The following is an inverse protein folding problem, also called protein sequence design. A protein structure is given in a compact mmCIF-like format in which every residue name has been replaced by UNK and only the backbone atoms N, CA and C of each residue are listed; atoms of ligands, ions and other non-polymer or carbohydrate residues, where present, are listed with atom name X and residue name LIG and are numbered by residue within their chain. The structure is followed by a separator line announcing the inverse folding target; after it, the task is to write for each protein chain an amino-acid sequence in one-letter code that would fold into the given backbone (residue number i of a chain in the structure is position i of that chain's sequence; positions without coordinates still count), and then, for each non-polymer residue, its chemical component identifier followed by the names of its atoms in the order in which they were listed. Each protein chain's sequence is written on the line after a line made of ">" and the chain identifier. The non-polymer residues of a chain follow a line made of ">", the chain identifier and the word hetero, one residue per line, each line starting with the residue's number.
data_IF_127956846409
#
_entry.id   IF_127956846409
#
_cell.length_a   1.000
_cell.length_b   1.000
_cell.length_c   1.000
_cell.angle_alpha   90.00
_cell.angle_beta   90.00
_cell.angle_gamma   90.00
#
_symmetry.space_group_name_H-M   'P 1'
#
loop_
_entity.id
_entity.type
_entity.pdbx_description
1 polymer ?
#
# COMPACT_ATOMS: atom_id res chain seq x y z
N UNK A 1 -34.87 -11.74 54.97
CA UNK A 1 -33.68 -12.23 53.50
C UNK A 1 -34.35 -13.89 53.09
N UNK A 2 -34.49 -14.21 52.23
CA UNK A 2 -34.26 -13.54 50.84
C UNK A 2 -35.10 -13.74 49.85
N UNK A 3 -35.25 -13.15 48.97
CA UNK A 3 -36.09 -13.74 47.17
C UNK A 3 -36.43 -14.30 46.94
N UNK A 4 -37.52 -15.21 46.27
CA UNK A 4 -37.68 -16.03 45.63
C UNK A 4 -38.80 -15.35 44.72
N UNK A 5 -38.55 -14.58 43.49
CA UNK A 5 -39.88 -14.22 42.88
C UNK A 5 -39.75 -14.81 41.46
N UNK A 6 -40.87 -15.76 41.35
CA UNK A 6 -41.16 -16.58 40.15
C UNK A 6 -42.03 -15.49 39.52
N UNK A 7 -41.53 -15.20 38.11
CA UNK A 7 -42.25 -14.34 37.33
C UNK A 7 -41.69 -15.01 35.96
N UNK A 8 -42.26 -16.28 34.87
CA UNK A 8 -43.61 -16.15 34.35
C UNK A 8 -43.26 -15.35 32.64
N UNK A 9 -42.97 -16.36 31.78
CA UNK A 9 -42.73 -16.47 30.69
C UNK A 9 -44.49 -15.82 29.97
N UNK A 10 -43.64 -14.82 28.75
CA UNK A 10 -44.47 -14.34 28.05
C UNK A 10 -43.95 -14.18 26.66
N UNK A 11 -44.19 -15.12 25.67
CA UNK A 11 -44.10 -15.30 24.25
C UNK A 11 -44.70 -14.18 23.92
N UNK A 12 -43.88 -13.12 23.19
CA UNK A 12 -44.62 -12.61 21.78
C UNK A 12 -43.39 -12.98 20.83
N UNK A 13 -44.16 -13.66 19.80
CA UNK A 13 -44.57 -13.83 18.62
C UNK A 13 -44.29 -12.46 17.81
N UNK A 14 -42.97 -12.08 17.56
CA UNK A 14 -42.94 -11.21 16.42
C UNK A 14 -42.67 -11.22 15.14
N UNK A 15 -43.71 -11.32 14.15
CA UNK A 15 -43.40 -11.65 12.54
C UNK A 15 -42.24 -10.84 12.18
N UNK A 16 -41.32 -10.96 11.70
CA UNK A 16 -40.08 -10.60 11.05
C UNK A 16 -40.68 -10.38 9.58
N UNK A 17 -41.01 -9.34 9.19
CA UNK A 17 -40.87 -9.16 7.85
C UNK A 17 -39.79 -8.69 6.98
N UNK A 18 -38.88 -9.78 6.09
CA UNK A 18 -37.81 -9.45 5.79
C UNK A 18 -38.12 -8.63 4.61
N UNK A 19 -37.47 -6.82 5.15
CA UNK A 19 -37.15 -6.15 3.74
C UNK A 19 -35.81 -6.50 3.21
N UNK A 20 -36.18 -6.82 1.76
CA UNK A 20 -35.29 -7.31 0.87
C UNK A 20 -34.27 -6.01 0.74
N UNK A 21 -33.41 -5.74 1.50
CA UNK A 21 -32.17 -4.40 0.68
C UNK A 21 -31.78 -4.72 -0.93
N UNK A 22 -31.96 -4.24 -1.68
CA UNK A 22 -31.22 -4.65 -3.01
C UNK A 22 -29.74 -4.75 -2.58
N UNK A 23 -28.67 -5.84 -3.12
CA UNK A 23 -27.48 -5.74 -2.89
C UNK A 23 -26.89 -4.57 -3.96
N UNK A 24 -26.66 -3.69 -4.01
CA UNK A 24 -25.76 -2.64 -4.99
C UNK A 24 -24.78 -3.77 -5.36
N UNK A 25 -24.63 -4.00 -6.78
CA UNK A 25 -23.38 -4.32 -7.44
C UNK A 25 -22.33 -3.48 -7.67
N UNK A 26 -22.29 -3.36 -6.37
CA UNK A 26 -20.76 -2.08 -6.43
C UNK A 26 -19.69 -3.28 -7.62
N UNK A 27 -19.20 -3.15 -9.04
CA UNK A 27 -18.14 -4.06 -9.59
C UNK A 27 -17.01 -3.43 -8.58
N UNK A 28 -16.56 -3.87 -7.98
CA UNK A 28 -14.97 -3.71 -7.87
C UNK A 28 -14.39 -3.30 -8.88
N UNK A 29 -13.60 -2.36 -9.42
CA UNK A 29 -13.03 -1.96 -10.17
C UNK A 29 -11.77 -2.45 -9.89
N UNK A 30 -11.41 -3.44 -10.99
CA UNK A 30 -9.87 -4.45 -10.45
C UNK A 30 -9.02 -3.42 -10.07
N UNK A 31 -8.11 -3.83 -9.28
CA UNK A 31 -7.07 -3.44 -8.71
C UNK A 31 -6.16 -3.04 -9.47
N UNK A 32 -5.76 -1.83 -9.26
CA UNK A 32 -4.49 -1.94 -10.70
C UNK A 32 -3.24 -1.51 -10.10
N UNK A 33 -2.53 -1.93 -10.50
CA UNK A 33 -0.69 -0.74 -10.19
C UNK A 33 -0.45 0.31 -10.85
N UNK A 34 -2.06 1.08 -10.84
CA UNK A 34 -1.80 2.43 -11.84
C UNK A 34 -1.90 3.10 -11.11
N UNK A 35 -1.53 4.87 -11.02
CA UNK A 35 -1.70 6.21 -10.65
C UNK A 35 -3.17 6.27 -11.70
N UNK A 36 -3.90 6.94 -11.21
CA UNK A 36 -4.68 7.89 -12.46
C UNK A 36 -4.34 8.99 -12.34
N UNK A 37 -4.62 10.20 -12.89
CA UNK A 37 -4.43 11.56 -13.53
C UNK A 37 -5.30 12.04 -12.06
N UNK A 38 -4.14 13.11 -11.37
CA UNK A 38 -4.96 13.97 -10.84
C UNK A 38 -5.92 15.14 -10.72
N UNK A 39 -5.78 15.40 -12.28
CA UNK A 39 -6.95 16.29 -12.73
C UNK A 39 -7.40 15.84 -14.17
N UNK A 40 -7.85 16.35 -14.88
CA UNK A 40 -8.32 16.69 -16.53
C UNK A 40 -7.90 18.40 -16.50
N UNK A 41 -6.91 18.02 -17.28
CA UNK A 41 -6.32 19.01 -18.14
C UNK A 41 -4.95 18.60 -19.49
N UNK A 42 -4.82 19.72 -19.72
CA UNK A 42 -3.37 19.87 -20.71
C UNK A 42 -1.81 19.78 -20.01
N UNK A 43 -1.24 18.82 -20.63
CA UNK A 43 0.02 19.05 -19.99
C UNK A 43 0.98 19.66 -20.76
N UNK A 44 1.84 21.10 -19.86
CA UNK A 44 2.16 21.96 -20.18
C UNK A 44 3.67 21.58 -20.15
N UNK A 45 4.14 20.81 -19.24
CA UNK A 45 5.42 20.97 -19.01
C UNK A 45 5.71 19.33 -18.42
N UNK A 46 6.63 18.32 -19.05
CA UNK A 46 6.63 16.99 -19.02
C UNK A 46 8.37 16.35 -17.97
N UNK A 47 8.01 15.22 -17.75
CA UNK A 47 9.29 14.76 -17.00
C UNK A 47 10.71 14.90 -17.91
N UNK A 48 10.88 15.11 -18.74
CA UNK A 48 12.27 15.33 -19.27
C UNK A 48 12.54 17.16 -19.72
N UNK A 49 11.68 17.73 -19.59
CA UNK A 49 11.22 18.80 -20.20
C UNK A 49 12.53 19.63 -18.92
N UNK A 50 13.73 20.87 -19.84
CA UNK A 50 14.66 21.42 -19.56
C UNK A 50 14.16 22.87 -18.57
N UNK A 51 14.34 23.20 -17.15
CA UNK A 51 14.42 24.53 -16.40
C UNK A 51 15.13 24.81 -16.36
N UNK A 52 15.40 26.20 -16.50
CA UNK A 52 16.31 26.88 -16.09
C UNK A 52 17.29 27.32 -16.82
N UNK A 53 17.02 27.04 -18.53
CA UNK A 53 18.08 27.25 -19.66
C UNK A 53 18.65 26.28 -20.05
N UNK A 54 18.01 24.65 -19.46
CA UNK A 54 18.91 23.48 -19.64
C UNK A 54 19.37 23.03 -18.68
N UNK A 55 19.67 23.69 -17.32
CA UNK A 55 20.08 23.10 -16.16
C UNK A 55 19.78 22.58 -15.27
N UNK A 56 18.25 22.26 -15.06
CA UNK A 56 17.62 21.12 -14.71
C UNK A 56 16.72 20.89 -15.21
N UNK A 57 16.82 19.45 -15.21
CA UNK A 57 15.56 18.13 -15.78
C UNK A 57 13.81 18.81 -14.79
N UNK A 58 13.28 18.77 -15.30
CA UNK A 58 11.75 18.88 -14.45
C UNK A 58 11.28 17.30 -13.80
N UNK A 59 11.03 16.80 -12.77
CA UNK A 59 11.15 15.54 -12.09
C UNK A 59 9.89 15.05 -12.11
N UNK A 60 9.20 15.88 -13.01
CA UNK A 60 7.37 15.90 -12.82
C UNK A 60 6.87 15.89 -14.01
N UNK A 61 5.18 16.40 -14.18
CA UNK A 61 4.81 16.97 -15.15
C UNK A 61 3.74 17.92 -14.63
N UNK A 62 3.40 19.01 -15.40
CA UNK A 62 3.00 20.15 -15.39
C UNK A 62 1.85 20.16 -15.55
N UNK A 63 0.24 20.31 -15.61
CA UNK A 63 -0.83 20.43 -15.90
C UNK A 63 -1.78 21.37 -16.07
N UNK A 64 -1.70 22.73 -16.63
CA UNK A 64 -2.40 23.10 -16.59
C UNK A 64 -3.81 23.41 -16.66
N UNK A 65 -4.64 24.03 -16.24
CA UNK A 65 -5.80 24.26 -15.83
C UNK A 65 -6.76 25.73 -15.33
N UNK A 66 -7.46 25.82 -15.08
CA UNK A 66 -8.45 27.19 -14.80
C UNK A 66 -8.22 27.27 -13.04
N UNK A 67 -7.72 27.76 -12.29
CA UNK A 67 -7.80 28.37 -11.06
C UNK A 67 -8.95 27.58 -9.90
N UNK A 68 -8.51 27.05 -9.35
CA UNK A 68 -10.26 26.85 -8.36
C UNK A 68 -10.46 25.34 -8.69
N UNK A 69 -9.57 24.51 -10.20
CA UNK A 69 -10.58 23.06 -10.16
C UNK A 69 -9.68 22.22 -9.36
N UNK A 70 -10.53 20.77 -8.97
CA UNK A 70 -10.24 20.06 -8.07
C UNK A 70 -9.18 19.04 -8.06
N UNK A 71 -8.14 18.95 -7.55
CA UNK A 71 -7.43 18.09 -7.36
C UNK A 71 -7.37 16.78 -6.47
N UNK A 72 -7.13 15.46 -7.31
CA UNK A 72 -7.79 14.37 -6.39
C UNK A 72 -6.20 13.16 -6.64
N UNK A 73 -6.68 12.14 -5.48
CA UNK A 73 -5.61 11.67 -5.33
C UNK A 73 -5.65 10.72 -6.34
N UNK A 74 -4.07 10.35 -6.62
CA UNK A 74 -3.64 9.95 -8.03
C UNK A 74 -3.94 8.09 -7.79
N UNK A 75 -3.87 7.79 -6.23
CA UNK A 75 -4.10 6.18 -5.82
C UNK A 75 -4.60 6.76 -4.39
N UNK A 76 -4.85 5.92 -3.19
CA UNK A 76 -5.46 6.02 -2.03
C UNK A 76 -4.03 6.03 -1.27
N UNK A 77 -4.30 5.98 -0.63
CA UNK A 77 -3.13 6.61 0.91
C UNK A 77 -2.89 7.25 2.18
N UNK A 78 -1.74 7.42 2.27
CA UNK A 78 -1.83 8.35 3.59
C UNK A 78 -0.88 9.51 3.30
N UNK A 79 -1.74 10.73 3.73
CA UNK A 79 -1.12 12.22 3.38
C UNK A 79 0.36 12.36 4.79
N UNK A 80 1.13 12.76 3.79
CA UNK A 80 2.53 12.62 5.07
C UNK A 80 3.26 14.35 4.83
N UNK A 81 2.46 15.19 3.55
CA UNK A 81 2.25 16.78 3.93
C UNK A 81 1.08 16.93 3.90
N UNK A 82 0.81 18.29 4.21
CA UNK A 82 -0.61 19.44 3.83
C UNK A 82 -0.07 20.43 4.19
N UNK A 83 0.14 21.93 3.54
CA UNK A 83 0.36 23.10 3.69
C UNK A 83 1.81 23.87 2.96
N UNK A 84 2.14 24.57 2.79
CA UNK A 84 3.29 25.48 2.26
C UNK A 84 4.56 25.04 2.97
N UNK A 85 5.64 24.76 1.27
CA UNK A 85 6.55 24.96 1.10
C UNK A 85 7.49 25.42 0.09
N UNK A 86 8.10 26.84 0.09
CA UNK A 86 8.67 27.71 -0.27
C UNK A 86 8.04 27.76 -2.13
N UNK A 87 9.26 27.14 -2.83
CA UNK A 87 8.73 26.73 -4.79
C UNK A 87 7.65 26.11 -4.50
N UNK A 88 7.38 25.08 -4.10
CA UNK A 88 5.85 24.22 -4.09
C UNK A 88 4.89 24.67 -3.83
N UNK A 89 4.57 25.96 -3.20
CA UNK A 89 3.66 26.74 -2.30
C UNK A 89 2.74 25.88 -1.33
N UNK A 90 1.43 25.62 -1.61
CA UNK A 90 1.09 24.87 -0.77
C UNK A 90 0.39 23.62 -1.67
N UNK A 91 1.32 22.55 -0.91
CA UNK A 91 1.20 20.77 -1.44
C UNK A 91 0.68 20.22 -0.47
N UNK A 92 0.27 18.78 -1.10
CA UNK A 92 -0.14 18.04 -0.99
C UNK A 92 1.11 16.72 -1.11
N UNK A 93 1.09 15.74 0.04
CA UNK A 93 2.14 14.71 -0.57
C UNK A 93 1.13 13.02 0.03
N UNK A 94 0.89 11.85 -0.46
CA UNK A 94 0.40 10.96 -0.32
C UNK A 94 1.60 9.89 -0.41
N UNK A 95 1.84 9.10 0.70
CA UNK A 95 2.74 8.28 0.71
C UNK A 95 1.72 6.67 0.40
N UNK A 96 2.34 5.88 -0.30
CA UNK A 96 1.01 4.73 -0.81
C UNK A 96 2.16 3.37 -1.01
N UNK A 97 1.61 2.48 -0.83
CA UNK A 97 1.67 1.23 -0.97
C UNK A 97 3.07 0.72 -1.93
N UNK A 98 4.35 -0.01 -2.16
CA UNK A 98 5.34 -0.03 -2.85
C UNK A 98 6.47 0.83 -2.62
N UNK A 99 6.29 1.70 -1.84
CA UNK A 99 7.35 2.94 -1.15
C UNK A 99 7.31 4.14 -2.52
N UNK A 100 5.71 4.13 -2.77
CA UNK A 100 5.57 5.39 -3.68
C UNK A 100 4.89 6.08 -2.75
N UNK A 101 5.44 7.90 -3.29
CA UNK A 101 4.93 8.80 -2.80
C UNK A 101 4.84 9.70 -4.29
N UNK A 102 3.17 10.12 -4.20
CA UNK A 102 2.39 11.62 -4.88
C UNK A 102 3.18 12.59 -4.71
N UNK A 103 3.03 13.70 -5.34
CA UNK A 103 2.75 15.21 -4.85
C UNK A 103 2.10 15.48 -5.62
N UNK A 104 1.45 16.74 -5.21
CA UNK A 104 0.21 17.51 -5.60
C UNK A 104 1.09 19.28 -5.33
N UNK A 105 1.32 20.39 -6.12
CA UNK A 105 1.93 21.36 -5.65
C UNK A 105 1.10 22.49 -6.26
N UNK A 106 1.37 23.57 -5.90
CA UNK A 106 1.59 25.04 -6.53
C UNK A 106 -0.18 25.36 -6.38
N UNK A 107 -1.05 24.55 -5.38
CA UNK A 107 -2.21 24.57 -4.97
C UNK A 107 -2.98 25.45 -4.07
N UNK A 108 -4.32 25.85 -4.13
CA UNK A 108 -4.86 26.78 -3.26
C UNK A 108 -4.51 26.96 -1.30
N UNK A 109 -4.55 27.95 -0.86
CA UNK A 109 -4.24 27.56 0.65
C UNK A 109 -5.29 27.10 1.25
N UNK A 110 -6.17 26.87 0.92
CA UNK A 110 -7.64 26.30 1.23
C UNK A 110 -7.20 24.40 1.28
N UNK A 111 -6.55 23.79 1.16
CA UNK A 111 -5.95 22.20 1.29
C UNK A 111 -7.26 21.17 2.10
N UNK A 112 -7.62 20.29 1.44
CA UNK A 112 -8.92 19.63 2.05
C UNK A 112 -8.60 18.51 2.65
N UNK A 113 -7.34 18.59 3.07
CA UNK A 113 -7.09 17.13 3.58
C UNK A 113 -5.38 17.03 4.81
N UNK A 114 -6.09 16.48 5.80
CA UNK A 114 -4.29 16.73 7.04
C UNK A 114 -3.19 16.10 6.80
N UNK A 115 -2.12 16.00 7.28
CA UNK A 115 -1.31 15.41 8.17
C UNK A 115 -1.85 14.33 8.46
N UNK A 116 -1.55 12.59 8.27
CA UNK A 116 -2.04 12.02 8.92
C UNK A 116 -3.37 11.16 8.19
N UNK A 117 -4.24 12.08 7.29
CA UNK A 117 -5.50 11.65 6.50
C UNK A 117 -4.91 10.36 6.08
N UNK A 118 -5.95 9.32 5.84
CA UNK A 118 -6.12 8.11 5.16
C UNK A 118 -7.08 8.96 3.87
N UNK A 119 -6.25 8.72 2.32
CA UNK A 119 -7.39 9.27 1.11
C UNK A 119 -7.72 8.26 0.25
N UNK A 120 -8.70 7.97 -0.19
CA UNK A 120 -8.71 7.18 -1.36
C UNK A 120 -8.77 7.71 -2.85
N UNK A 121 -8.29 6.69 -3.79
CA UNK A 121 -8.04 6.96 -4.80
C UNK A 121 -9.13 7.29 -5.29
N UNK A 122 -8.83 9.09 -5.89
CA UNK A 122 -10.00 9.64 -6.85
C UNK A 122 -10.81 10.43 -5.81
N UNK A 123 -10.84 10.78 -4.16
CA UNK A 123 -10.64 11.39 -3.43
C UNK A 123 -10.34 13.29 -3.64
N UNK A 124 -10.99 13.77 -4.11
CA UNK A 124 -10.84 15.48 -3.43
C UNK A 124 -9.77 15.78 -2.51
N UNK A 125 -8.70 16.73 -2.82
CA UNK A 125 -7.71 16.37 -2.11
C UNK A 125 -7.25 17.97 -1.91
N UNK A 126 -7.11 18.90 -2.80
CA UNK A 126 -7.15 20.39 -2.94
C UNK A 126 -7.14 21.04 -4.14
N UNK A 127 -7.24 22.44 -4.50
CA UNK A 127 -7.59 23.01 -5.59
C UNK A 127 -6.63 23.39 -5.85
N UNK A 128 -6.61 23.41 -7.41
CA UNK A 128 -5.32 24.37 -8.45
C UNK A 128 -5.61 25.71 -7.84
N UNK A 129 -4.00 25.82 -7.51
CA UNK A 129 -3.83 27.40 -7.86
C UNK A 129 -2.60 27.59 -8.50
N UNK A 130 -2.24 28.95 -8.36
CA UNK A 130 -0.65 29.36 -8.45
C UNK A 130 0.57 29.79 -7.41
N UNK A 131 0.30 29.00 -6.01
CA UNK A 131 1.29 29.18 -4.95
C UNK A 131 2.52 29.07 -5.46
N UNK A 132 3.21 29.88 -4.61
CA UNK A 132 4.81 29.42 -5.02
C UNK A 132 5.21 30.36 -6.19
N UNK A 133 4.33 31.48 -6.78
CA UNK A 133 5.09 31.81 -7.59
C UNK A 133 5.23 31.75 -9.13
N UNK A 134 4.64 31.32 -9.72
CA UNK A 134 3.97 30.69 -11.01
C UNK A 134 2.57 30.97 -11.26
N UNK A 135 2.38 31.01 -12.85
CA UNK A 135 1.35 31.00 -13.56
C UNK A 135 0.52 29.83 -13.15
N UNK A 136 -0.78 30.05 -12.83
CA UNK A 136 -1.86 28.37 -12.25
C UNK A 136 -1.46 27.13 -12.77
N UNK A 137 -1.44 26.30 -12.13
CA UNK A 137 -1.06 24.69 -12.82
C UNK A 137 -0.46 23.93 -11.73
N UNK A 138 -0.71 22.36 -12.03
CA UNK A 138 -1.02 21.38 -11.18
C UNK A 138 1.16 21.08 -11.42
N UNK A 139 1.67 20.87 -10.21
CA UNK A 139 2.65 20.26 -10.41
C UNK A 139 2.61 18.78 -9.92
N UNK A 140 2.72 17.66 -10.78
CA UNK A 140 2.60 16.36 -9.89
C UNK A 140 3.69 15.53 -10.11
N UNK A 141 4.20 15.26 -8.94
CA UNK A 141 5.69 14.53 -9.46
C UNK A 141 5.48 12.69 -8.28
N UNK A 142 6.24 11.82 -8.99
CA UNK A 142 5.80 10.43 -8.55
C UNK A 142 7.26 10.14 -7.77
N UNK A 143 7.39 9.72 -6.32
CA UNK A 143 8.93 8.93 -5.93
C UNK A 143 8.69 7.58 -5.29
N UNK A 144 9.65 6.89 -5.80
CA UNK A 144 9.93 5.69 -4.94
C UNK A 144 11.02 6.02 -4.17
N UNK A 145 11.28 5.43 -2.90
CA UNK A 145 12.06 5.20 -2.14
C UNK A 145 13.05 6.02 -1.78
N UNK A 146 12.74 7.71 -2.32
CA UNK A 146 13.17 8.51 -2.34
C UNK A 146 13.56 9.32 -3.68
N UNK A 147 13.33 8.19 -4.65
CA UNK A 147 14.28 8.52 -6.06
C UNK A 147 12.66 8.95 -6.98
N UNK A 148 13.11 10.55 -7.76
CA UNK A 148 11.89 10.52 -8.81
C UNK A 148 11.73 9.43 -9.80
N UNK A 149 10.61 8.78 -9.92
CA UNK A 149 10.32 8.09 -11.00
C UNK A 149 9.69 8.91 -12.29
N UNK A 150 9.39 8.07 -13.33
CA UNK A 150 9.22 8.59 -14.71
C UNK A 150 7.23 8.90 -14.33
N UNK A 151 6.88 9.93 -15.08
CA UNK A 151 5.74 10.26 -15.46
C UNK A 151 5.39 10.65 -16.80
N UNK A 152 4.80 9.52 -17.47
CA UNK A 152 4.57 10.25 -19.19
C UNK A 152 3.97 11.57 -19.12
N UNK A 153 3.78 11.98 -20.62
CA UNK A 153 3.29 13.27 -20.99
C UNK A 153 4.18 14.08 -20.92
N UNK A 154 3.61 15.25 -22.18
CA UNK A 154 4.35 16.05 -23.64
C UNK A 154 3.51 17.30 -23.61
N UNK A 155 4.32 18.16 -23.65
CA UNK A 155 3.73 19.58 -23.99
C UNK A 155 2.49 19.77 -24.90
N UNK A 156 1.15 19.76 -24.85
CA UNK A 156 0.51 19.66 -25.59
C UNK A 156 -0.70 18.24 -25.23
N UNK A 157 -0.27 17.01 -23.98
CA UNK A 157 -1.03 16.04 -23.90
C UNK A 157 -2.38 16.61 -23.19
N UNK A 158 -3.34 15.50 -23.62
CA UNK A 158 -4.66 15.96 -22.70
C UNK A 158 -4.83 14.61 -21.70
N UNK A 159 -4.52 15.27 -20.49
CA UNK A 159 -5.20 14.12 -19.64
C UNK A 159 -6.53 14.40 -18.64
N UNK A 160 -6.81 12.94 -18.46
CA UNK A 160 -8.51 13.03 -17.70
C UNK A 160 -8.35 12.24 -16.18
N UNK A 161 -8.62 13.07 -15.17
CA UNK A 161 -8.46 12.43 -13.69
C UNK A 161 -9.26 10.90 -14.14
N UNK A 162 -10.38 10.37 -14.78
CA UNK A 162 -11.18 9.10 -14.81
C UNK A 162 -10.16 8.01 -15.51
N UNK A 163 -8.66 8.59 -16.27
CA UNK A 163 -8.44 7.35 -16.67
C UNK A 163 -6.70 7.04 -15.87
N UNK A 164 -6.02 6.44 -15.73
CA UNK A 164 -4.55 5.83 -15.44
C UNK A 164 -3.52 6.69 -16.52
N UNK A 165 -2.77 6.70 -15.27
CA UNK A 165 -1.80 7.04 -16.27
C UNK A 165 -1.05 5.74 -17.09
N UNK A 166 -0.26 6.38 -18.22
CA UNK A 166 -0.17 4.95 -18.49
C UNK A 166 1.57 5.18 -18.81
N UNK A 167 1.31 4.00 -17.73
CA UNK A 167 2.72 3.72 -17.31
C UNK A 167 2.48 2.58 -15.73
N UNK A 168 3.41 1.69 -15.81
CA UNK A 168 3.33 0.59 -14.72
C UNK A 168 4.09 0.96 -13.68
N UNK A 169 3.75 0.96 -12.42
CA UNK A 169 4.28 1.04 -11.01
C UNK A 169 4.30 0.31 -10.24
N UNK A 170 4.99 -1.17 -10.59
CA UNK A 170 5.09 -2.48 -9.92
C UNK A 170 5.17 -2.35 -8.28
N UNK A 171 4.27 -2.89 -7.75
CA UNK A 171 4.16 -3.12 -6.09
C UNK A 171 3.38 -1.79 -5.52
N UNK A 172 2.37 -0.95 -6.49
CA UNK A 172 1.50 -0.23 -6.39
C UNK A 172 0.34 -1.06 -5.85
N UNK A 173 0.12 -0.94 -4.66
CA UNK A 173 -1.08 -1.78 -4.57
C UNK A 173 -2.59 -1.03 -4.41
N UNK A 174 -3.94 -1.50 -4.63
CA UNK A 174 -5.18 -0.74 -4.85
C UNK A 174 -5.32 0.39 -3.71
N UNK A 175 -4.73 0.60 -3.07
CA UNK A 175 -4.60 1.68 -2.06
C UNK A 175 -6.28 1.23 -1.61
N UNK A 176 -7.35 0.04 -0.92
CA UNK A 176 -8.11 -0.88 -0.36
C UNK A 176 -7.85 -0.97 0.57
N UNK A 177 -7.59 -0.05 1.49
CA UNK A 177 -7.72 -0.88 3.03
C UNK A 177 -8.39 -1.18 3.38
N UNK A 178 -9.52 -2.33 2.83
CA UNK A 178 -10.19 -3.08 3.73
C UNK A 178 -8.93 -3.96 4.39
N UNK A 179 -9.24 -3.53 6.01
CA UNK A 179 -9.20 -4.87 6.59
C UNK A 179 -7.30 -4.80 7.47
N UNK A 180 -6.34 -4.91 6.15
CA UNK A 180 -5.19 -5.04 6.80
C UNK A 180 -4.17 -3.87 7.34
N UNK A 181 -3.62 -3.45 7.99
CA UNK A 181 -2.68 -2.75 8.62
C UNK A 181 -1.61 -3.92 8.47
N UNK A 182 0.12 -3.47 8.40
CA UNK A 182 1.24 -4.40 8.94
C UNK A 182 1.28 -4.31 10.22
N UNK A 183 1.66 -5.80 10.10
CA UNK A 183 1.72 -5.69 12.19
C UNK A 183 3.12 -5.14 12.17
N UNK A 184 3.48 -4.92 13.55
CA UNK A 184 4.07 -4.73 14.65
C UNK A 184 5.13 -5.86 15.01
N UNK A 185 5.96 -6.22 14.49
CA UNK A 185 6.67 -7.51 15.86
C UNK A 185 8.09 -6.71 16.00
N UNK A 186 8.21 -7.78 17.36
CA UNK A 186 9.43 -6.63 17.94
C UNK A 186 10.26 -7.81 19.22
N UNK A 187 10.96 -7.36 19.75
CA UNK A 187 11.61 -8.24 20.65
C UNK A 187 10.54 -8.89 21.75
N UNK A 188 10.00 -10.49 21.95
CA UNK A 188 9.16 -10.86 23.20
C UNK A 188 7.91 -11.75 21.85
N UNK A 189 7.92 -10.93 20.99
CA UNK A 189 7.24 -11.86 20.25
C UNK A 189 7.38 -13.41 19.86
N UNK A 190 6.42 -14.10 19.14
CA UNK A 190 6.53 -15.65 18.87
C UNK A 190 5.60 -16.03 17.62
N UNK A 191 5.86 -16.61 16.71
CA UNK A 191 4.84 -16.99 16.55
C UNK A 191 5.31 -17.45 14.80
N UNK A 192 3.93 -17.52 13.74
CA UNK A 192 4.14 -18.15 12.26
C UNK A 192 5.14 -17.06 11.78
N UNK A 193 4.63 -15.94 11.72
CA UNK A 193 5.31 -14.17 11.43
C UNK A 193 6.45 -14.26 11.80
N UNK A 194 7.00 -14.64 12.81
CA UNK A 194 8.48 -14.75 13.31
C UNK A 194 9.09 -15.79 12.90
N UNK A 195 8.72 -16.62 12.27
CA UNK A 195 9.56 -17.93 11.28
C UNK A 195 9.43 -16.93 10.11
N UNK A 196 8.50 -16.11 9.37
CA UNK A 196 8.31 -15.56 7.99
C UNK A 196 9.52 -14.71 7.83
N UNK A 197 9.65 -13.53 9.10
CA UNK A 197 10.82 -12.77 9.07
C UNK A 197 11.82 -13.62 9.24
N UNK A 198 12.59 -14.12 10.14
CA UNK A 198 13.53 -15.26 9.72
C UNK A 198 13.95 -15.83 8.81
N UNK A 199 12.84 -16.51 7.87
CA UNK A 199 13.51 -17.05 6.53
C UNK A 199 14.15 -15.46 5.46
N UNK A 200 12.73 -14.90 5.67
CA UNK A 200 13.11 -13.08 4.67
C UNK A 200 14.38 -12.75 5.20
N UNK A 201 14.78 -12.64 6.29
CA UNK A 201 15.90 -12.27 6.66
C UNK A 201 17.24 -13.33 5.80
N UNK A 202 17.14 -14.71 6.13
CA UNK A 202 18.07 -15.42 5.57
C UNK A 202 18.15 -15.35 3.69
N UNK A 203 17.13 -15.07 3.55
CA UNK A 203 17.46 -14.84 2.15
C UNK A 203 17.88 -13.62 1.67
N UNK A 204 17.44 -12.24 2.40
CA UNK A 204 18.32 -11.30 2.41
C UNK A 204 19.95 -10.99 2.62
N UNK A 205 20.51 -12.54 3.01
CA UNK A 205 21.70 -12.92 3.48
C UNK A 205 22.28 -12.84 4.96
N UNK A 206 21.17 -12.82 5.86
CA UNK A 206 21.51 -12.84 7.24
C UNK A 206 21.37 -14.57 7.47
N UNK A 207 22.32 -14.86 7.98
CA UNK A 207 22.28 -16.16 9.25
C UNK A 207 21.64 -16.01 10.46
N UNK A 208 20.55 -16.77 10.25
CA UNK A 208 19.70 -17.06 11.77
C UNK A 208 19.16 -18.34 12.06
N UNK A 209 18.63 -18.55 12.96
CA UNK A 209 17.92 -19.73 13.61
C UNK A 209 16.47 -19.63 13.33
N UNK A 210 16.20 -20.59 12.48
CA UNK A 210 14.21 -20.36 12.44
C UNK A 210 13.59 -21.07 13.62
N UNK A 211 13.54 -20.44 14.51
CA UNK A 211 12.72 -21.07 15.81
C UNK A 211 11.28 -20.08 16.37
N UNK A 212 10.98 -19.42 15.61
CA UNK A 212 9.46 -18.79 15.71
C UNK A 212 10.04 -18.02 16.54
N UNK A 213 10.94 -17.51 17.32
CA UNK A 213 11.17 -16.68 18.27
C UNK A 213 11.78 -14.95 18.40
N UNK A 214 10.82 -14.02 18.40
CA UNK A 214 11.54 -13.08 17.86
C UNK A 214 13.09 -12.26 19.63
N UNK A 215 13.62 -13.23 19.37
CA UNK A 215 14.79 -12.90 20.03
C UNK A 215 15.82 -11.67 19.91
N UNK A 216 16.93 -11.44 21.04
CA UNK A 216 17.93 -10.77 21.02
C UNK A 216 19.12 -10.56 19.24
N UNK A 217 18.80 -11.99 18.99
CA UNK A 217 19.44 -12.49 17.45
C UNK A 217 18.95 -11.57 16.34
N UNK A 218 17.60 -11.90 16.36
CA UNK A 218 16.41 -11.37 15.34
C UNK A 218 16.44 -10.21 15.30
N UNK A 219 16.23 -9.77 16.38
CA UNK A 219 16.20 -7.79 16.93
C UNK A 219 17.52 -7.44 16.05
N UNK A 220 18.40 -7.94 16.25
CA UNK A 220 20.16 -7.00 15.79
C UNK A 220 20.36 -7.18 14.70
N UNK A 221 19.83 -8.59 14.13
CA UNK A 221 19.68 -8.80 12.38
C UNK A 221 18.17 -7.96 11.31
N UNK A 222 17.13 -7.54 12.81
CA UNK A 222 16.29 -6.55 11.99
C UNK A 222 17.25 -5.24 12.07
N UNK A 223 17.82 -4.82 13.26
CA UNK A 223 17.99 -3.50 12.82
C UNK A 223 19.33 -3.29 11.78
N UNK A 224 20.21 -4.65 11.94
CA UNK A 224 21.16 -4.72 10.75
C UNK A 224 20.74 -4.79 9.15
N UNK A 225 19.39 -5.31 8.50
CA UNK A 225 18.75 -5.18 7.68
C UNK A 225 18.33 -3.61 7.35
N UNK A 226 17.43 -2.84 8.70
CA UNK A 226 16.94 -1.45 8.47
C UNK A 226 18.11 -0.99 8.10
N UNK A 227 19.29 -0.86 8.82
CA UNK A 227 20.55 -0.12 8.42
C UNK A 227 20.97 0.02 6.96
N UNK A 228 20.73 -1.63 6.39
CA UNK A 228 21.46 -2.16 4.93
C UNK A 228 20.08 -1.32 3.86
N UNK A 229 19.32 -1.07 4.29
CA UNK A 229 17.85 -0.48 3.95
C UNK A 229 17.97 0.69 4.02
N UNK A 230 18.51 1.91 5.01
CA UNK A 230 18.52 3.31 4.74
C UNK A 230 16.80 3.43 5.96
N UNK A 231 16.75 3.06 6.24
CA UNK A 231 15.41 2.80 7.29
C UNK A 231 15.89 3.11 8.30
N UNK A 232 14.77 3.58 9.35
CA UNK A 232 14.91 4.18 11.17
C UNK A 232 15.55 2.63 11.83
N UNK A 233 16.30 2.41 12.31
CA UNK A 233 17.38 1.26 12.93
C UNK A 233 16.57 1.42 14.24
N UNK A 234 15.55 0.69 14.39
CA UNK A 234 14.71 0.81 15.79
C UNK A 234 15.00 -0.57 16.15
N UNK A 235 14.74 -1.91 15.46
CA UNK A 235 14.73 -3.42 15.77
C UNK A 235 13.40 -4.12 15.90
N UNK A 236 12.54 -2.99 15.22
CA UNK A 236 10.90 -3.54 14.76
C UNK A 236 11.05 -3.41 13.47
N UNK A 237 9.96 -4.93 13.13
CA UNK A 237 9.66 -5.15 11.79
C UNK A 237 8.25 -4.55 11.89
N UNK A 238 8.23 -2.98 11.09
CA UNK A 238 6.95 -1.90 11.14
C UNK A 238 6.94 -2.31 9.72
N UNK A 239 5.58 -1.55 8.87
CA UNK A 239 5.02 -1.18 7.66
C UNK A 239 6.32 -0.99 7.00
N UNK A 240 7.34 0.21 7.37
CA UNK A 240 8.56 0.54 6.58
C UNK A 240 9.40 -1.04 6.68
N UNK A 241 9.63 -1.65 7.67
CA UNK A 241 10.46 -2.69 7.51
C UNK A 241 9.73 -4.09 6.41
N UNK A 242 8.50 -4.03 6.86
CA UNK A 242 8.16 -5.32 6.03
C UNK A 242 8.11 -4.99 4.45
N UNK A 243 7.67 -3.51 4.23
CA UNK A 243 7.77 -3.24 2.44
C UNK A 243 9.47 -3.64 1.88
N UNK A 244 10.54 -3.68 2.35
CA UNK A 244 11.56 -3.59 1.97
C UNK A 244 11.95 -5.17 2.29
N UNK A 245 11.37 -5.71 3.24
CA UNK A 245 11.81 -7.53 3.82
C UNK A 245 10.81 -8.54 2.77
N UNK A 246 9.64 -8.10 2.72
CA UNK A 246 8.78 -8.95 1.81
C UNK A 246 9.83 -9.41 -0.09
N UNK A 247 9.71 -10.59 -0.41
CA UNK A 247 9.69 -10.72 -2.05
C UNK A 247 8.40 -11.53 -2.31
N UNK A 248 8.02 -11.16 -3.78
CA UNK A 248 7.43 -12.01 -4.24
C UNK A 248 7.38 -13.36 -5.10
N UNK A 249 6.61 -14.33 -4.25
CA UNK A 249 6.89 -15.69 -4.62
C UNK A 249 5.84 -16.21 -5.66
N UNK A 250 6.13 -16.58 -6.38
CA UNK A 250 5.36 -17.02 -7.92
C UNK A 250 6.02 -18.05 -7.99
N UNK A 251 5.75 -18.73 -9.28
CA UNK A 251 6.16 -20.31 -10.07
C UNK A 251 7.48 -19.85 -10.73
N UNK A 252 8.09 -18.56 -10.59
CA UNK A 252 9.31 -18.11 -11.71
C UNK A 252 10.71 -18.43 -10.63
N UNK A 253 9.89 -18.89 -9.18
CA UNK A 253 10.68 -18.29 -7.90
C UNK A 253 11.98 -19.21 -8.22
N UNK A 254 13.13 -18.84 -7.90
CA UNK A 254 14.36 -19.91 -7.53
C UNK A 254 14.18 -21.01 -6.58
N UNK A 255 14.00 -22.01 -7.05
CA UNK A 255 13.45 -23.06 -6.11
C UNK A 255 14.95 -23.97 -6.03
N UNK A 256 15.35 -24.87 -4.04
CA UNK A 256 14.36 -24.37 -3.11
C UNK A 256 14.56 -22.76 -2.35
N UNK A 257 13.68 -22.00 -2.09
CA UNK A 257 13.56 -20.75 -2.05
C UNK A 257 13.16 -20.05 -0.23
N UNK A 258 13.73 -19.84 0.29
CA UNK A 258 13.66 -19.19 1.42
C UNK A 258 12.40 -18.64 1.57
N UNK A 259 12.09 -17.60 0.68
CA UNK A 259 10.76 -16.84 0.78
C UNK A 259 9.45 -18.15 0.78
N UNK A 260 9.94 -18.87 -0.09
CA UNK A 260 8.72 -19.77 -0.18
C UNK A 260 8.87 -20.82 0.90
N UNK A 261 9.80 -20.98 1.29
CA UNK A 261 9.47 -21.66 2.91
C UNK A 261 8.54 -20.84 3.66
N UNK A 262 8.64 -19.81 4.03
CA UNK A 262 7.78 -18.70 4.65
C UNK A 262 6.45 -18.93 4.19
N UNK A 263 6.11 -18.17 2.99
CA UNK A 263 4.59 -18.58 2.75
C UNK A 263 4.37 -20.14 3.28
N UNK A 264 5.04 -21.24 2.52
CA UNK A 264 4.24 -22.74 2.94
C UNK A 264 3.98 -22.78 4.54
N UNK A 265 4.84 -22.26 5.32
CA UNK A 265 5.15 -22.07 6.91
C UNK A 265 3.49 -21.78 7.48
N UNK A 266 3.15 -20.41 6.69
CA UNK A 266 2.00 -19.09 7.01
C UNK A 266 0.84 -20.22 6.62
N UNK A 267 0.99 -20.32 5.60
CA UNK A 267 -0.42 -21.61 4.89
C UNK A 267 -0.60 -22.75 5.53
N UNK A 268 0.70 -23.34 5.80
CA UNK A 268 0.50 -24.88 6.54
C UNK A 268 -0.35 -24.69 8.30
N UNK A 269 0.95 -23.76 8.42
CA UNK A 269 0.46 -23.76 10.21
C UNK A 269 -0.17 -22.95 10.88
N UNK A 270 -0.63 -21.32 9.94
CA UNK A 270 -0.95 -20.50 10.66
C UNK A 270 -2.76 -20.53 9.75
N UNK A 271 -2.90 -20.76 8.74
CA UNK A 271 -4.27 -20.85 7.82
C UNK A 271 -4.71 -22.34 7.87
N UNK A 272 -3.82 -22.99 7.95
CA UNK A 272 -4.34 -24.87 8.22
C UNK A 272 -4.27 -25.61 7.04
N UNK A 273 -3.46 -25.09 5.71
CA UNK A 273 -4.20 -25.78 4.70
C UNK A 273 -2.58 -26.97 4.70
N UNK A 274 -3.38 -28.12 3.81
CA UNK A 274 -2.72 -29.60 3.94
C UNK A 274 -1.33 -29.41 2.94
N UNK A 275 -0.23 -28.96 2.62
CA UNK A 275 0.39 -28.50 2.07
C UNK A 275 1.55 -28.88 2.72
N UNK A 276 3.17 -29.16 1.57
CA UNK A 276 4.18 -29.50 2.25
C UNK A 276 5.10 -27.97 2.26
N UNK A 277 6.26 -28.68 3.41
CA UNK A 277 6.72 -27.17 3.60
C UNK A 277 8.25 -27.72 2.91
N UNK A 278 8.27 -27.01 2.06
CA UNK A 278 9.79 -27.99 1.02
C UNK A 278 10.74 -26.49 0.68
N UNK A 279 10.36 -25.63 0.39
CA UNK A 279 10.77 -24.72 -0.09
C UNK A 279 10.28 -24.29 -1.68
N UNK A 280 9.35 -25.40 -2.18
CA UNK A 280 9.36 -25.77 -3.81
C UNK A 280 7.84 -25.02 -3.93
N UNK A 281 8.25 -23.90 -4.87
CA UNK A 281 6.94 -23.38 -5.42
C UNK A 281 6.09 -24.52 -6.63
N UNK A 282 5.35 -25.90 -5.95
CA UNK A 282 4.68 -26.40 -6.39
C UNK A 282 3.17 -26.21 -6.68
N UNK A 283 2.45 -27.20 -7.95
CA UNK A 283 1.22 -26.70 -7.74
C UNK A 283 0.09 -26.53 -6.36
N UNK A 284 0.33 -27.39 -5.48
CA UNK A 284 -0.12 -27.39 -4.05
C UNK A 284 0.19 -26.38 -3.59
N UNK A 285 1.26 -25.64 -3.45
CA UNK A 285 1.58 -24.53 -2.87
C UNK A 285 0.84 -22.75 -4.21
N UNK A 286 0.67 -23.05 -4.88
CA UNK A 286 0.17 -22.23 -6.29
C UNK A 286 -1.73 -22.29 -5.60
N UNK A 287 -2.16 -23.65 -5.20
CA UNK A 287 -3.79 -23.69 -5.20
C UNK A 287 -3.68 -23.45 -3.57
N UNK A 288 -2.99 -23.41 -2.82
CA UNK A 288 -3.03 -22.72 -1.70
C UNK A 288 -3.02 -21.50 -1.60
N UNK A 289 -2.03 -20.72 -1.78
CA UNK A 289 -2.03 -19.04 -2.27
C UNK A 289 -3.78 -18.95 -3.07
N UNK A 290 -4.16 -19.11 -3.81
CA UNK A 290 -5.40 -19.15 -4.52
C UNK A 290 -6.13 -19.15 -3.52
N UNK A 291 -6.22 -20.01 -2.93
CA UNK A 291 -7.06 -20.51 -1.66
C UNK A 291 -7.71 -19.64 -0.61
N UNK A 292 -6.50 -19.30 -0.47
CA UNK A 292 -6.43 -18.23 0.74
C UNK A 292 -6.53 -16.73 0.22
N UNK A 293 -5.83 -16.34 -0.98
CA UNK A 293 -6.50 -14.79 -1.62
C UNK A 293 -7.59 -14.88 -1.93
N UNK A 294 -8.49 -16.37 -2.01
CA UNK A 294 -10.17 -15.86 -2.37
C UNK A 294 -10.67 -16.20 -0.93
N UNK A 295 -10.04 -16.81 -0.19
CA UNK A 295 -10.87 -16.75 1.69
C UNK A 295 -10.53 -14.99 2.15
N UNK A 296 -9.25 -14.32 1.71
CA UNK A 296 -8.88 -13.42 2.34
C UNK A 296 -9.68 -12.00 1.50
N UNK A 297 -10.27 -12.35 0.86
CA UNK A 297 -10.71 -11.00 -0.37
C UNK A 297 -10.05 -10.20 -1.50
N UNK A 298 -8.69 -10.88 -1.37
CA UNK A 298 -7.43 -10.23 -2.36
C UNK A 298 -7.76 -11.06 -3.94
N UNK A 299 -7.20 -10.33 -4.48
CA UNK A 299 -7.24 -10.87 -5.70
C UNK A 299 -6.36 -12.12 -5.68
N UNK A 300 -6.96 -13.24 -6.34
CA UNK A 300 -6.89 -14.34 -6.74
C UNK A 300 -5.60 -14.79 -7.82
N UNK A 301 -4.38 -14.60 -8.13
CA UNK A 301 -3.36 -14.50 -8.89
C UNK A 301 -2.86 -15.62 -8.90
N UNK A 302 -2.42 -16.80 -7.79
CA UNK A 302 -1.63 -17.58 -7.30
C UNK A 302 -0.38 -16.79 -6.93
N UNK A 303 -0.16 -16.00 -6.55
CA UNK A 303 1.17 -15.42 -6.19
C UNK A 303 1.00 -14.52 -4.83
N UNK A 304 2.15 -15.03 -4.15
CA UNK A 304 2.36 -14.33 -2.71
C UNK A 304 3.01 -12.90 -2.87
N UNK A 305 2.64 -12.20 -3.50
CA UNK A 305 2.85 -10.42 -3.58
C UNK A 305 2.19 -9.52 -2.03
N UNK A 306 2.87 -8.19 -2.16
CA UNK A 306 2.75 -7.45 -0.85
C UNK A 306 1.26 -7.54 -0.43
N UNK A 307 0.30 -8.00 -1.16
CA UNK A 307 -1.19 -7.96 -0.04
C UNK A 307 -1.31 -9.18 0.24
N UNK A 308 -1.22 -9.90 -0.18
CA UNK A 308 -1.07 -11.68 0.47
C UNK A 308 0.26 -12.02 1.49
N UNK A 309 1.45 -11.32 1.40
CA UNK A 309 1.94 -11.36 2.36
C UNK A 309 1.41 -10.52 3.33
N UNK A 310 1.06 -9.49 3.26
CA UNK A 310 0.04 -8.40 4.75
C UNK A 310 -1.18 -9.75 5.28
N UNK A 311 -1.85 -10.06 4.52
CA UNK A 311 -2.42 -10.75 5.05
C UNK A 311 -2.49 -12.33 6.01
N UNK A 312 -1.06 -12.58 5.05
CA UNK A 312 -0.67 -14.03 5.84
C UNK A 312 0.44 -13.65 7.14
N UNK A 313 0.31 -12.48 7.24
CA UNK A 313 1.66 -12.69 8.82
C UNK A 313 0.75 -11.00 9.37
N UNK A 314 -0.60 -10.99 8.91
CA UNK A 314 -1.45 -10.11 9.79
C UNK A 314 -2.05 -11.09 11.39
N UNK A 315 -1.74 -11.17 12.42
CA UNK A 315 -2.44 -12.00 13.50
C UNK A 315 -3.45 -11.26 13.84
N UNK A 316 -4.72 -12.30 12.81
CA UNK A 316 -6.21 -12.05 13.18
C UNK A 316 -6.31 -12.07 14.82
N UNK A 317 -6.84 -10.90 15.50
CA UNK A 317 -6.85 -10.72 16.38
C UNK A 317 -8.40 -11.55 17.04
#
# INVERSE_FOLDING_TARGET
>A
MTKKNTRRNFLRTVGATALTIPALSATASAASDQFYWPTTGQVTSGYYDDRDGGTRTHRGVDIDWETGQPIYAAQSGTVTASGYNGGYGYRVNIEHDGGYRTRYAHCQSDLRVDVGDYVSRGQHIADLGGSGGYEPHLHFDIKRNGSYVYVPGSPGDWVDKSNPIPEDYPGLGDGGSGGYSWPVYSRGDNGEAVYSIQFLLEHHGYNLAHDGSYGPETESTVESFQSAQGLTVDGVVGPNTWSNLIVNVTSSSNDPYWPTYAVQHQLRYDEGYSISVDGYYGPETEGAIESFQSSAGLTVDGMAGPNTWQALVDIGT
#
